data_IF_993435697858
#
_entry.id   IF_993435697858
#
_cell.length_a   1.000
_cell.length_b   1.000
_cell.length_c   1.000
_cell.angle_alpha   90.00
_cell.angle_beta   90.00
_cell.angle_gamma   90.00
#
_symmetry.space_group_name_H-M   'P 1'
#
loop_
_entity.id
_entity.type
_entity.pdbx_description
1 polymer ?
#
# COMPACT_ATOMS: atom_id res chain seq x y z
N UNK A 1 -16.45 -5.08 61.76
CA UNK A 1 -14.59 -5.54 61.01
C UNK A 1 -14.99 -6.91 60.94
N UNK A 2 -15.25 -6.96 59.57
CA UNK A 2 -15.39 -8.29 58.71
C UNK A 2 -14.88 -8.14 57.63
N UNK A 3 -13.79 -8.94 57.27
CA UNK A 3 -12.89 -8.30 55.94
C UNK A 3 -12.88 -10.04 54.97
N UNK A 4 -14.16 -10.03 54.39
CA UNK A 4 -14.04 -10.86 53.50
C UNK A 4 -13.21 -10.79 52.03
N UNK A 5 -11.98 -11.73 52.35
CA UNK A 5 -11.07 -11.93 51.21
C UNK A 5 -11.91 -13.10 50.22
N UNK A 6 -12.06 -12.38 49.35
CA UNK A 6 -12.38 -13.05 47.59
C UNK A 6 -11.16 -13.39 47.18
N UNK A 7 -10.99 -14.53 47.50
CA UNK A 7 -9.78 -14.91 46.15
C UNK A 7 -10.50 -14.71 44.84
N UNK A 8 -9.73 -14.08 43.90
CA UNK A 8 -10.16 -13.38 42.72
C UNK A 8 -9.74 -14.74 42.18
N UNK A 9 -10.28 -16.16 41.96
CA UNK A 9 -9.97 -17.31 41.39
C UNK A 9 -9.37 -16.43 39.65
N UNK A 10 -7.88 -16.45 39.30
CA UNK A 10 -7.84 -16.21 38.06
C UNK A 10 -8.20 -17.20 37.12
N UNK A 11 -9.19 -17.36 36.46
CA UNK A 11 -9.32 -17.94 35.00
C UNK A 11 -8.10 -17.41 33.84
N UNK A 12 -7.10 -18.12 34.28
CA UNK A 12 -6.65 -17.79 33.14
C UNK A 12 -7.31 -18.64 31.91
N UNK A 13 -8.17 -18.09 30.76
CA UNK A 13 -8.38 -18.40 29.72
C UNK A 13 -7.02 -18.74 28.68
N UNK A 14 -7.25 -20.27 28.76
CA UNK A 14 -6.09 -20.86 27.19
C UNK A 14 -7.32 -20.59 25.85
N UNK A 15 -6.59 -20.18 25.16
CA UNK A 15 -6.97 -19.21 24.18
C UNK A 15 -6.64 -20.78 23.43
N UNK A 16 -7.20 -21.99 23.17
CA UNK A 16 -6.73 -23.23 22.46
C UNK A 16 -6.15 -22.32 20.67
N UNK A 17 -4.93 -22.94 20.16
CA UNK A 17 -4.58 -22.38 18.84
C UNK A 17 -5.78 -23.39 18.05
N UNK A 18 -6.48 -22.97 17.29
CA UNK A 18 -7.41 -23.62 15.77
C UNK A 18 -6.48 -23.63 15.07
N UNK A 19 -6.03 -24.56 14.89
CA UNK A 19 -5.23 -25.58 13.55
C UNK A 19 -6.12 -25.36 12.67
N UNK A 20 -6.51 -24.42 11.58
CA UNK A 20 -6.77 -24.71 10.23
C UNK A 20 -6.17 -25.84 9.62
N UNK A 21 -7.19 -26.69 9.29
CA UNK A 21 -6.59 -28.04 8.20
C UNK A 21 -7.63 -27.86 7.30
N UNK A 22 -7.12 -27.55 5.77
CA UNK A 22 -7.56 -27.58 4.30
C UNK A 22 -7.69 -29.09 3.84
N UNK A 23 -8.74 -29.52 3.34
CA UNK A 23 -9.05 -30.86 2.60
C UNK A 23 -9.19 -30.59 1.60
N UNK A 24 -8.23 -31.21 0.83
CA UNK A 24 -8.73 -31.82 -0.77
C UNK A 24 -9.82 -32.55 -0.91
N UNK A 25 -10.87 -32.48 -1.43
CA UNK A 25 -12.20 -33.10 -1.27
C UNK A 25 -12.11 -33.32 -3.14
N UNK A 26 -12.24 -34.70 -3.69
CA UNK A 26 -12.66 -35.20 -5.07
C UNK A 26 -14.43 -36.00 -4.79
N UNK A 27 -14.67 -35.15 -5.96
CA UNK A 27 -16.02 -35.78 -6.15
C UNK A 27 -16.50 -37.04 -7.02
N UNK A 28 -16.72 -37.81 -6.29
CA UNK A 28 -16.52 -39.21 -7.47
C UNK A 28 -17.81 -38.84 -8.47
N UNK A 29 -17.10 -39.50 -9.63
CA UNK A 29 -17.61 -39.41 -10.98
C UNK A 29 -17.32 -38.51 -11.80
N UNK A 30 -17.23 -37.04 -11.23
CA UNK A 30 -17.02 -35.89 -12.32
C UNK A 30 -15.15 -35.51 -11.56
N UNK A 31 -14.78 -35.67 -10.69
CA UNK A 31 -13.24 -35.56 -10.45
C UNK A 31 -12.66 -33.98 -10.16
N UNK A 32 -13.90 -33.57 -9.88
CA UNK A 32 -13.88 -32.09 -9.74
C UNK A 32 -13.44 -32.25 -8.29
N UNK A 33 -12.03 -30.94 -8.08
CA UNK A 33 -11.53 -31.23 -7.20
C UNK A 33 -12.05 -29.94 -6.39
N UNK A 34 -12.03 -29.93 -5.02
CA UNK A 34 -12.60 -29.04 -4.22
C UNK A 34 -12.12 -28.55 -2.85
N UNK A 35 -11.64 -27.42 -2.37
CA UNK A 35 -11.24 -27.37 -1.56
C UNK A 35 -11.75 -26.99 0.05
N UNK A 36 -11.59 -27.20 1.12
CA UNK A 36 -12.55 -27.23 2.29
C UNK A 36 -12.05 -26.80 3.23
N UNK A 37 -12.33 -26.32 3.98
CA UNK A 37 -11.62 -25.96 5.67
C UNK A 37 -12.92 -27.22 6.83
N UNK A 38 -13.11 -27.63 6.03
CA UNK A 38 -14.38 -29.14 7.09
C UNK A 38 -13.95 -30.28 6.24
N UNK A 39 -13.79 -31.34 7.05
CA UNK A 39 -13.79 -32.92 6.34
C UNK A 39 -14.57 -33.06 5.41
N UNK A 40 -14.25 -33.63 4.17
CA UNK A 40 -15.14 -34.18 2.83
C UNK A 40 -16.55 -34.84 3.39
N UNK A 41 -17.54 -34.51 2.67
CA UNK A 41 -18.50 -35.02 3.15
C UNK A 41 -19.71 -35.63 2.18
N UNK A 42 -20.24 -37.13 2.73
CA UNK A 42 -20.83 -37.40 1.17
C UNK A 42 -20.03 -38.77 0.41
N UNK A 43 -20.20 -38.63 -0.79
CA UNK A 43 -19.64 -39.59 -2.05
C UNK A 43 -18.14 -38.69 -2.54
N UNK A 44 -17.19 -38.28 -1.27
CA UNK A 44 -16.06 -37.82 -2.06
C UNK A 44 -14.85 -37.93 -1.41
N UNK A 45 -14.06 -38.47 -1.58
CA UNK A 45 -12.63 -38.86 -1.43
C UNK A 45 -11.64 -37.58 -1.10
N UNK A 46 -11.52 -37.77 0.09
CA UNK A 46 -10.69 -36.39 0.64
C UNK A 46 -9.29 -36.97 1.77
N UNK A 47 -8.37 -36.24 1.51
CA UNK A 47 -7.22 -35.83 2.06
C UNK A 47 -6.63 -34.48 2.92
N UNK A 48 -5.85 -34.55 3.87
CA UNK A 48 -5.44 -33.13 4.53
C UNK A 48 -4.66 -33.25 3.28
N UNK A 49 -4.44 -31.44 3.56
CA UNK A 49 -3.50 -31.14 2.32
C UNK A 49 -2.22 -30.74 3.08
N UNK A 50 -0.95 -31.40 3.25
CA UNK A 50 -0.12 -31.61 3.35
C UNK A 50 0.44 -30.04 3.02
N UNK A 51 0.65 -29.31 4.12
CA UNK A 51 1.64 -27.72 4.02
C UNK A 51 2.47 -27.72 4.56
N UNK A 52 3.46 -29.35 4.46
CA UNK A 52 5.16 -29.21 4.82
C UNK A 52 5.59 -28.41 4.06
N UNK A 53 6.94 -27.38 4.23
CA UNK A 53 7.95 -27.20 3.61
C UNK A 53 8.32 -27.32 2.70
N UNK A 54 8.00 -27.25 1.09
CA UNK A 54 8.70 -28.01 0.15
C UNK A 54 10.50 -27.75 0.04
N UNK A 55 10.84 -29.06 0.22
CA UNK A 55 12.41 -29.56 0.23
C UNK A 55 13.36 -28.93 -0.94
N UNK A 56 12.93 -28.55 -1.67
CA UNK A 56 13.54 -27.67 -3.36
C UNK A 56 14.05 -26.29 -2.41
N UNK A 57 15.12 -26.19 -2.32
CA UNK A 57 16.10 -24.95 -2.71
C UNK A 57 15.91 -23.82 -3.52
N UNK A 58 14.75 -23.38 -3.82
CA UNK A 58 14.55 -21.99 -4.97
C UNK A 58 15.18 -20.61 -4.57
N UNK A 59 16.22 -20.78 -3.40
CA UNK A 59 16.24 -19.60 -3.01
C UNK A 59 17.74 -19.06 -4.19
N UNK A 60 18.70 -19.48 -4.60
CA UNK A 60 19.54 -19.33 -5.97
C UNK A 60 18.15 -19.00 -7.31
N UNK A 61 17.14 -19.39 -7.75
CA UNK A 61 16.61 -18.80 -8.72
C UNK A 61 15.73 -17.51 -8.32
N UNK A 62 15.45 -17.83 -7.15
CA UNK A 62 14.48 -16.35 -6.30
C UNK A 62 15.34 -15.10 -6.30
N UNK A 63 16.85 -15.35 -5.75
CA UNK A 63 18.04 -14.12 -5.80
C UNK A 63 18.12 -13.96 -7.19
N UNK A 64 18.50 -14.62 -8.59
CA UNK A 64 18.18 -14.52 -9.61
C UNK A 64 17.42 -13.83 -10.19
N UNK A 65 16.06 -13.82 -9.46
CA UNK A 65 14.64 -13.20 -10.27
C UNK A 65 14.92 -11.97 -9.88
N UNK A 66 15.15 -11.95 -8.19
CA UNK A 66 15.46 -10.43 -7.24
C UNK A 66 15.80 -9.14 -8.33
N UNK A 67 17.46 -10.00 -7.85
CA UNK A 67 18.42 -9.20 -8.92
C UNK A 67 17.96 -8.71 -10.69
N UNK A 68 17.10 -9.11 -11.20
CA UNK A 68 17.17 -8.45 -12.58
C UNK A 68 15.87 -8.05 -12.14
N UNK A 69 14.99 -7.95 -11.74
CA UNK A 69 13.68 -6.94 -11.32
C UNK A 69 14.44 -5.85 -10.79
N UNK A 70 15.46 -5.28 -9.87
CA UNK A 70 16.34 -4.41 -9.03
C UNK A 70 16.96 -3.47 -10.42
N UNK A 71 17.71 -4.54 -11.19
CA UNK A 71 18.70 -3.96 -12.00
C UNK A 71 17.59 -3.46 -12.79
N UNK A 72 16.12 -3.60 -13.75
CA UNK A 72 15.43 -3.06 -14.60
C UNK A 72 14.85 -2.10 -13.78
N UNK A 73 14.42 -2.00 -12.53
CA UNK A 73 13.49 -1.00 -12.16
C UNK A 73 14.66 0.13 -11.71
N UNK A 74 15.77 0.21 -11.57
CA UNK A 74 17.15 0.94 -11.80
C UNK A 74 16.77 1.46 -13.19
N UNK A 75 17.40 0.88 -13.86
CA UNK A 75 17.37 1.54 -15.41
C UNK A 75 16.09 2.17 -15.98
N UNK A 76 14.97 2.03 -15.17
CA UNK A 76 13.96 2.31 -15.24
C UNK A 76 13.67 4.28 -14.82
N UNK A 77 13.90 4.00 -13.67
CA UNK A 77 14.45 5.14 -12.59
C UNK A 77 15.16 6.11 -13.44
N UNK A 78 16.53 5.53 -13.57
CA UNK A 78 17.43 6.61 -14.50
C UNK A 78 16.85 6.95 -15.70
N UNK A 79 15.95 6.24 -16.47
CA UNK A 79 15.26 7.03 -17.87
C UNK A 79 14.23 8.01 -17.01
N UNK A 80 13.52 8.04 -15.86
CA UNK A 80 12.72 8.87 -15.84
C UNK A 80 13.20 10.45 -15.31
N UNK A 81 14.49 10.12 -14.62
CA UNK A 81 15.71 11.02 -13.83
C UNK A 81 16.24 11.73 -15.18
N UNK A 82 16.66 11.46 -16.29
CA UNK A 82 17.08 11.65 -17.75
C UNK A 82 16.35 12.53 -18.43
N UNK A 83 14.57 11.81 -18.39
CA UNK A 83 13.73 12.52 -19.02
C UNK A 83 13.37 13.83 -18.58
N UNK A 84 13.57 13.96 -17.08
CA UNK A 84 13.32 14.96 -16.32
C UNK A 84 14.12 16.28 -16.45
N UNK A 85 15.49 15.65 -16.69
CA UNK A 85 16.52 16.11 -16.84
C UNK A 85 16.80 17.25 -18.07
N UNK A 86 16.66 16.45 -19.17
CA UNK A 86 16.80 16.85 -20.62
C UNK A 86 15.24 17.75 -20.84
N UNK A 87 13.94 18.08 -20.02
CA UNK A 87 12.88 18.71 -20.09
C UNK A 87 13.47 19.99 -19.30
N UNK A 88 14.49 20.26 -18.71
CA UNK A 88 15.08 21.28 -17.85
C UNK A 88 16.14 21.62 -18.59
N UNK A 89 15.57 22.87 -19.00
CA UNK A 89 16.25 24.07 -19.98
C UNK A 89 18.10 24.63 -19.49
N UNK A 90 18.72 24.63 -19.79
CA UNK A 90 20.02 25.63 -19.14
C UNK A 90 19.22 26.62 -18.42
N UNK A 91 18.55 27.69 -18.86
CA UNK A 91 17.76 28.67 -18.53
C UNK A 91 17.06 28.74 -17.30
N UNK A 92 16.77 27.11 -16.65
CA UNK A 92 16.05 27.19 -15.45
C UNK A 92 17.58 26.57 -14.23
N UNK A 93 18.83 26.43 -14.53
CA UNK A 93 20.20 26.65 -14.21
C UNK A 93 20.41 28.34 -13.22
N UNK A 94 19.50 29.62 -13.89
CA UNK A 94 19.83 30.58 -12.59
C UNK A 94 18.76 30.74 -12.25
N UNK A 95 17.92 29.97 -12.16
CA UNK A 95 16.84 30.35 -10.67
C UNK A 95 17.80 30.76 -9.43
N UNK A 96 17.82 32.65 -8.57
CA UNK A 96 18.69 32.74 -8.13
C UNK A 96 18.13 31.16 -6.76
N UNK A 97 19.44 31.52 -6.26
CA UNK A 97 19.43 31.05 -4.91
C UNK A 97 18.52 31.22 -3.66
N UNK A 98 17.20 29.88 -3.88
CA UNK A 98 16.33 30.22 -3.37
C UNK A 98 16.60 30.22 -2.11
N UNK A 99 16.13 31.08 -1.31
CA UNK A 99 16.13 31.70 0.54
C UNK A 99 15.66 30.40 1.10
N UNK A 100 16.13 29.51 1.44
CA UNK A 100 15.77 28.47 1.73
C UNK A 100 14.80 28.63 3.04
N UNK A 101 14.71 29.64 3.63
CA UNK A 101 13.65 30.00 4.60
C UNK A 101 12.30 30.07 4.15
N UNK A 102 12.43 30.93 3.39
CA UNK A 102 11.52 31.39 2.40
C UNK A 102 10.41 30.01 2.02
N UNK A 103 11.41 29.14 1.50
CA UNK A 103 10.56 28.05 0.45
C UNK A 103 9.96 27.27 1.75
N UNK A 104 10.98 26.66 2.73
CA UNK A 104 10.35 26.20 3.91
C UNK A 104 9.37 26.46 4.97
N UNK A 105 9.48 27.96 4.84
CA UNK A 105 8.30 28.51 5.19
C UNK A 105 7.09 28.47 4.57
N UNK A 106 7.04 28.53 3.09
CA UNK A 106 5.96 28.32 2.46
C UNK A 106 5.05 27.22 2.33
N UNK A 107 6.61 25.94 2.59
CA UNK A 107 6.05 24.47 2.47
C UNK A 107 5.22 24.41 3.96
N UNK A 108 5.83 24.63 5.10
CA UNK A 108 4.60 24.86 6.10
C UNK A 108 3.47 24.88 6.12
N UNK A 109 3.56 26.66 5.47
CA UNK A 109 2.38 27.09 5.25
C UNK A 109 1.09 26.29 4.43
N UNK A 110 1.87 25.70 3.24
CA UNK A 110 0.78 24.64 2.30
C UNK A 110 0.60 23.37 3.30
N UNK A 111 1.41 22.71 3.64
CA UNK A 111 1.02 21.52 4.56
C UNK A 111 0.17 21.50 5.64
N UNK A 112 -0.15 23.00 6.71
CA UNK A 112 -0.58 23.35 7.51
C UNK A 112 -2.28 23.21 6.76
N UNK A 113 -2.62 24.42 5.60
CA UNK A 113 -3.58 24.34 5.14
C UNK A 113 -3.87 23.39 4.36
N UNK A 114 -3.17 22.43 3.55
CA UNK A 114 -3.42 21.21 2.99
C UNK A 114 -4.27 20.12 4.31
N UNK A 115 -3.41 20.13 4.73
CA UNK A 115 -4.15 19.49 5.94
C UNK A 115 -5.12 19.29 7.25
N UNK A 116 -5.86 20.80 6.82
CA UNK A 116 -6.85 21.11 7.52
C UNK A 116 -8.04 20.73 7.37
N UNK A 117 -8.83 20.23 8.60
CA UNK A 117 -10.25 19.92 8.43
C UNK A 117 -11.61 20.66 7.49
N UNK A 118 -11.22 21.88 6.94
CA UNK A 118 -11.95 23.16 6.77
C UNK A 118 -11.01 23.31 5.36
N UNK A 119 -11.45 22.02 4.33
CA UNK A 119 -10.79 21.94 2.89
C UNK A 119 -11.12 23.21 2.16
N UNK A 120 -10.80 24.16 2.67
CA UNK A 120 -10.85 25.90 1.50
C UNK A 120 -9.60 25.30 0.04
N UNK A 121 -10.56 25.04 -0.71
CA UNK A 121 -9.78 24.86 -2.40
C UNK A 121 -9.35 25.69 -2.67
N UNK A 122 -9.47 26.55 -2.59
CA UNK A 122 -9.24 28.10 -2.78
C UNK A 122 -8.08 28.75 -2.21
N UNK A 123 -7.90 28.38 -0.65
CA UNK A 123 -6.89 28.60 -0.01
C UNK A 123 -5.53 27.60 -0.45
N UNK A 124 -5.94 26.30 -0.37
CA UNK A 124 -4.96 25.38 -0.39
C UNK A 124 -4.38 25.36 -1.80
N UNK A 125 -5.21 25.98 -2.77
CA UNK A 125 -4.24 26.29 -3.98
C UNK A 125 -3.67 27.23 -3.70
N UNK A 126 -4.02 28.39 -3.52
CA UNK A 126 -3.23 29.88 -3.40
C UNK A 126 -1.79 29.45 -2.33
N UNK A 127 -1.84 28.98 -1.35
CA UNK A 127 -0.50 28.25 -0.77
C UNK A 127 0.21 27.36 -1.58
N UNK A 128 -0.32 26.34 -2.13
CA UNK A 128 0.29 25.89 -3.22
C UNK A 128 0.98 26.45 -4.41
N UNK A 129 0.49 27.18 -5.09
CA UNK A 129 1.01 28.22 -5.88
C UNK A 129 2.22 29.00 -5.47
N UNK A 130 1.82 29.42 -4.32
CA UNK A 130 3.15 29.94 -3.44
C UNK A 130 4.11 29.90 -3.06
N UNK A 131 4.08 28.26 -2.64
CA UNK A 131 5.12 26.93 -2.59
C UNK A 131 5.50 27.09 -3.57
N UNK A 132 5.06 26.47 -4.51
CA UNK A 132 6.09 26.16 -5.78
C UNK A 132 6.68 27.29 -6.54
N UNK A 133 6.12 28.88 -6.24
CA UNK A 133 6.91 30.02 -6.69
C UNK A 133 8.29 30.69 -5.86
N UNK A 134 8.06 30.76 -4.50
CA UNK A 134 9.16 30.50 -3.50
C UNK A 134 10.06 29.27 -3.12
N UNK A 135 9.57 28.44 -3.93
CA UNK A 135 10.72 27.17 -4.16
C UNK A 135 11.22 26.88 -5.31
N UNK A 136 10.97 28.00 -6.31
CA UNK A 136 11.30 28.10 -7.95
C UNK A 136 10.82 26.73 -8.18
N UNK A 137 10.08 26.28 -7.94
CA UNK A 137 9.64 24.92 -8.99
C UNK A 137 8.78 25.32 -10.06
N UNK A 138 8.52 24.32 -11.16
CA UNK A 138 7.59 24.62 -12.01
C UNK A 138 6.29 24.12 -10.87
N UNK A 139 5.27 24.74 -11.35
CA UNK A 139 3.40 24.22 -10.46
C UNK A 139 3.41 22.64 -11.24
N UNK A 140 3.12 21.75 -11.48
CA UNK A 140 2.19 20.40 -11.53
C UNK A 140 0.97 20.76 -12.44
N UNK A 141 0.96 20.18 -13.83
CA UNK A 141 -0.44 21.09 -14.16
C UNK A 141 -1.41 20.28 -13.54
N UNK A 142 -2.77 20.90 -14.06
CA UNK A 142 -3.75 19.94 -13.20
C UNK A 142 -4.85 19.67 -14.06
N UNK A 143 -4.47 18.31 -13.55
CA UNK A 143 -5.70 17.08 -14.03
C UNK A 143 -6.72 17.05 -13.48
N UNK A 144 -7.86 17.34 -14.01
CA UNK A 144 -8.79 17.04 -13.48
C UNK A 144 -9.99 15.98 -13.94
N UNK A 145 -9.93 15.39 -13.39
CA UNK A 145 -10.33 13.61 -13.41
C UNK A 145 -11.84 14.07 -12.69
N UNK A 146 -13.04 14.31 -13.98
CA UNK A 146 -14.31 14.50 -14.13
C UNK A 146 -14.57 13.08 -13.84
N UNK A 147 -15.40 12.77 -12.92
CA UNK A 147 -15.65 11.68 -12.57
C UNK A 147 -17.17 11.43 -13.00
N UNK A 148 -17.27 11.22 -13.99
CA UNK A 148 -19.03 11.06 -14.60
C UNK A 148 -20.07 9.29 -14.40
N UNK A 149 -19.24 8.67 -13.54
CA UNK A 149 -19.82 7.94 -12.90
C UNK A 149 -20.85 7.49 -12.03
N UNK A 150 -21.09 8.95 -11.64
CA UNK A 150 -21.86 9.24 -10.01
C UNK A 150 -23.69 9.06 -10.56
N UNK A 151 -23.81 9.19 -11.76
CA UNK A 151 -25.61 9.65 -11.82
C UNK A 151 -25.97 8.03 -12.19
N UNK A 152 -25.43 7.02 -12.38
CA UNK A 152 -25.84 5.40 -13.00
C UNK A 152 -26.78 4.67 -11.63
N UNK A 153 -26.29 5.26 -10.78
CA UNK A 153 -26.89 4.48 -9.27
C UNK A 153 -28.33 5.12 -8.56
N UNK A 154 -29.11 5.85 -9.21
CA UNK A 154 -30.33 5.87 -9.06
C UNK A 154 -31.75 6.10 -10.13
N UNK A 155 -31.66 4.59 -10.32
CA UNK A 155 -33.17 4.05 -11.12
C UNK A 155 -33.39 2.80 -10.65
#
# INVERSE_FOLDING_TARGET
MRIFILAVSGIIFLSAPASAQVFKCVEDGSGKIVFSDVPCHGKTSGRPVDASPNTIDASGSREQALRREVQELRERMNKYESASQASRSPSDQQSPRIDSRACEQARRSYDIEAGSLMQNRAAIEAKRSAMYGACGMREPTRIEIRNEYRTLRSR
#
